data_IF_063976868695
#
_entry.id   IF_063976868695
#
_cell.length_a   1.000
_cell.length_b   1.000
_cell.length_c   1.000
_cell.angle_alpha   90.00
_cell.angle_beta   90.00
_cell.angle_gamma   90.00
#
_symmetry.space_group_name_H-M   'P 1'
#
loop_
_entity.id
_entity.type
_entity.pdbx_description
1 polymer ?
#
# COMPACT_ATOMS: atom_id res chain seq x y z
N UNK A 1 -72.39 15.61 -3.32
CA UNK A 1 -72.84 16.75 -2.94
C UNK A 1 -72.09 17.81 -2.75
N UNK A 2 -71.69 18.63 -3.85
CA UNK A 2 -70.93 19.76 -3.66
C UNK A 2 -70.97 20.53 -2.60
N UNK A 3 -69.41 20.98 -2.11
CA UNK A 3 -68.79 22.15 -2.80
C UNK A 3 -67.20 22.52 -1.99
N UNK A 4 -66.24 22.57 -2.69
CA UNK A 4 -64.96 23.01 -3.28
C UNK A 4 -64.17 23.55 -1.73
N UNK A 5 -63.18 23.57 -1.52
CA UNK A 5 -61.49 23.86 -1.99
C UNK A 5 -61.31 25.42 -1.81
N UNK A 6 -60.30 26.15 -1.05
CA UNK A 6 -58.87 25.83 -1.65
C UNK A 6 -58.10 27.37 -0.42
N UNK A 7 -57.13 26.33 -0.12
CA UNK A 7 -55.51 27.25 0.06
C UNK A 7 -54.82 28.06 1.01
N UNK A 8 -53.98 27.74 1.48
CA UNK A 8 -52.51 28.63 1.99
C UNK A 8 -52.74 30.06 3.16
N UNK A 9 -51.71 30.18 3.44
CA UNK A 9 -50.02 29.86 3.22
C UNK A 9 -49.37 30.60 4.87
N UNK A 10 -48.65 30.30 5.36
CA UNK A 10 -47.32 30.83 5.94
C UNK A 10 -47.21 32.09 6.38
N UNK A 11 -46.27 31.98 8.47
CA UNK A 11 -45.72 32.96 9.21
C UNK A 11 -45.96 34.22 9.31
N UNK A 12 -45.13 33.85 10.75
CA UNK A 12 -44.55 34.83 11.60
C UNK A 12 -44.75 36.06 12.79
N UNK A 13 -44.80 36.63 13.62
CA UNK A 13 -44.78 37.62 14.27
C UNK A 13 -44.01 37.22 15.48
N UNK A 14 -42.70 37.66 16.35
CA UNK A 14 -41.81 38.63 17.01
C UNK A 14 -42.11 38.35 18.73
N UNK A 15 -40.62 39.47 18.71
CA UNK A 15 -40.45 39.80 20.02
C UNK A 15 -40.52 39.26 21.34
N UNK A 16 -39.35 39.69 22.30
CA UNK A 16 -39.58 40.91 23.16
C UNK A 16 -38.81 40.91 24.30
N UNK A 17 -37.52 41.78 24.61
CA UNK A 17 -37.44 42.64 26.08
C UNK A 17 -37.46 42.21 27.07
N UNK A 18 -35.78 42.66 28.07
CA UNK A 18 -36.04 42.64 29.62
C UNK A 18 -34.89 43.96 30.00
N UNK A 19 -34.95 44.89 29.94
CA UNK A 19 -35.07 46.13 31.42
C UNK A 19 -33.89 45.69 32.02
N UNK A 20 -33.39 46.79 32.56
CA UNK A 20 -31.99 47.02 33.78
C UNK A 20 -33.09 47.82 34.71
N UNK A 21 -32.50 47.85 36.42
CA UNK A 21 -32.20 48.84 37.03
C UNK A 21 -31.03 49.08 37.89
N UNK A 22 -30.53 49.85 38.16
CA UNK A 22 -29.73 50.28 39.42
C UNK A 22 -30.01 50.24 40.44
N UNK A 23 -28.83 49.93 41.53
CA UNK A 23 -28.16 51.21 42.54
C UNK A 23 -27.51 50.63 43.83
N UNK A 24 -26.52 50.18 43.72
CA UNK A 24 -25.35 50.67 44.78
C UNK A 24 -25.83 50.74 46.55
N UNK A 25 -25.12 49.91 47.35
CA UNK A 25 -24.49 50.27 48.21
C UNK A 25 -23.18 49.76 48.70
N UNK A 26 -22.15 50.67 49.46
CA UNK A 26 -21.01 50.42 49.79
C UNK A 26 -21.21 49.97 51.31
N UNK A 27 -19.76 49.30 51.80
CA UNK A 27 -19.56 49.19 53.18
C UNK A 27 -18.24 48.57 53.10
N UNK A 28 -17.26 48.53 53.65
CA UNK A 28 -15.98 47.80 54.15
C UNK A 28 -16.04 47.78 56.04
N UNK A 29 -15.88 46.56 56.81
CA UNK A 29 -14.16 46.24 56.66
C UNK A 29 -13.88 44.81 57.22
N UNK A 30 -12.70 44.88 57.55
CA UNK A 30 -12.24 43.82 58.67
C UNK A 30 -11.84 42.12 58.36
N UNK A 31 -11.16 41.74 58.64
CA UNK A 31 -10.25 40.46 59.15
C UNK A 31 -10.94 39.13 59.27
N UNK A 32 -10.06 38.83 58.47
CA UNK A 32 -10.08 36.96 58.50
C UNK A 32 -10.26 36.21 60.40
N UNK A 33 -10.91 35.13 60.22
CA UNK A 33 -10.11 33.51 60.46
C UNK A 33 -10.05 32.56 59.82
N UNK A 34 -9.44 31.45 59.78
CA UNK A 34 -9.06 30.62 59.16
C UNK A 34 -10.11 29.48 59.45
N UNK A 35 -10.98 28.96 58.32
CA UNK A 35 -11.76 27.52 58.74
C UNK A 35 -12.25 27.05 57.28
N UNK A 36 -11.53 25.70 57.06
CA UNK A 36 -12.14 24.65 56.38
C UNK A 36 -13.36 24.94 55.38
N UNK A 37 -13.52 24.96 54.16
CA UNK A 37 -13.97 23.81 53.14
C UNK A 37 -13.78 23.60 51.47
N UNK A 38 -13.21 22.88 51.32
CA UNK A 38 -13.02 22.25 49.72
C UNK A 38 -13.13 23.39 48.64
N UNK A 39 -12.65 22.86 47.48
CA UNK A 39 -13.09 23.26 46.06
C UNK A 39 -12.47 24.63 45.78
N UNK A 40 -11.52 24.29 44.70
CA UNK A 40 -11.45 24.81 43.49
C UNK A 40 -9.54 25.66 43.45
N UNK A 41 -8.57 25.46 42.40
CA UNK A 41 -7.40 26.04 42.72
C UNK A 41 -6.55 25.84 43.18
N UNK A 42 -5.54 24.46 42.69
CA UNK A 42 -4.94 24.71 41.40
C UNK A 42 -4.81 24.14 40.53
N UNK A 43 -5.12 23.64 39.35
CA UNK A 43 -5.15 23.03 38.57
C UNK A 43 -3.81 23.69 37.41
N UNK A 44 -2.66 23.10 38.31
CA UNK A 44 -1.14 23.24 37.17
C UNK A 44 -0.63 22.58 36.42
N UNK A 45 -1.07 23.85 35.39
CA UNK A 45 -0.85 23.19 34.00
C UNK A 45 0.33 22.10 33.81
N UNK A 46 -0.15 20.90 33.46
CA UNK A 46 0.54 19.91 32.91
C UNK A 46 0.37 20.29 31.84
N UNK A 47 1.36 21.05 31.08
CA UNK A 47 1.18 21.23 29.62
C UNK A 47 1.31 19.79 29.31
N UNK A 48 0.66 19.67 28.23
CA UNK A 48 0.58 18.13 27.56
C UNK A 48 2.23 17.54 26.70
N UNK A 49 3.12 16.85 27.22
CA UNK A 49 3.82 16.48 26.49
C UNK A 49 3.94 16.36 25.00
N UNK A 50 4.51 16.83 24.48
CA UNK A 50 4.33 16.66 22.81
C UNK A 50 5.05 15.33 22.63
N UNK A 51 3.91 14.51 22.35
CA UNK A 51 4.30 12.90 22.22
C UNK A 51 3.52 11.84 22.65
N UNK A 52 2.43 11.78 22.08
CA UNK A 52 1.97 10.22 22.46
C UNK A 52 0.45 9.98 21.55
N UNK A 53 1.06 10.04 20.47
CA UNK A 53 -0.40 9.94 19.57
C UNK A 53 -1.46 8.76 20.26
N UNK A 54 -2.79 9.36 20.24
CA UNK A 54 -3.42 8.29 20.71
C UNK A 54 -3.83 6.94 19.79
N UNK A 55 -3.19 7.21 18.51
CA UNK A 55 -2.95 5.95 17.43
C UNK A 55 -1.79 5.95 17.32
N UNK A 56 -0.85 5.17 18.29
CA UNK A 56 0.54 5.20 17.68
C UNK A 56 0.47 3.93 16.66
N UNK A 57 -0.63 3.23 16.09
CA UNK A 57 -0.48 2.28 14.70
C UNK A 57 0.11 2.86 13.63
N UNK A 58 -0.98 4.23 13.31
CA UNK A 58 -0.78 5.23 12.62
C UNK A 58 0.95 5.73 12.17
N UNK A 59 1.72 5.82 13.28
CA UNK A 59 3.08 5.43 12.94
C UNK A 59 3.69 5.04 11.74
N UNK A 60 2.96 3.90 11.15
CA UNK A 60 3.36 3.29 9.99
C UNK A 60 3.30 4.10 8.79
N UNK A 61 2.64 5.17 8.71
CA UNK A 61 2.39 6.35 7.78
C UNK A 61 3.46 7.08 7.86
N UNK A 62 4.22 7.14 8.52
CA UNK A 62 6.33 8.05 8.09
C UNK A 62 6.57 7.18 7.27
N UNK A 63 6.70 5.61 6.70
CA UNK A 63 7.66 5.37 6.23
C UNK A 63 6.74 4.46 4.45
N UNK A 64 5.99 5.50 3.98
CA UNK A 64 5.44 5.95 3.08
C UNK A 64 6.40 6.38 2.40
N UNK A 65 6.54 5.52 0.76
CA UNK A 65 7.19 6.33 -0.32
C UNK A 65 6.73 5.74 -1.51
N UNK A 66 7.26 6.70 -2.29
CA UNK A 66 6.92 5.58 -3.88
C UNK A 66 6.13 6.54 -4.46
N UNK A 67 5.04 6.62 -5.37
CA UNK A 67 3.84 6.59 -6.30
C UNK A 67 2.68 6.58 -5.33
N UNK A 68 2.65 5.86 -4.02
CA UNK A 68 1.40 5.41 -3.44
C UNK A 68 1.78 6.53 -2.02
N UNK A 69 3.25 7.55 -1.98
CA UNK A 69 3.19 7.99 -0.61
C UNK A 69 1.95 8.99 0.01
N UNK A 70 0.75 9.28 -0.71
CA UNK A 70 -0.14 9.78 -0.02
C UNK A 70 -1.05 9.23 0.35
N UNK A 71 -1.27 7.57 0.77
CA UNK A 71 -2.02 6.72 1.36
C UNK A 71 -1.99 6.69 2.45
N UNK A 72 -3.38 6.49 2.55
CA UNK A 72 -3.85 7.20 4.30
C UNK A 72 -4.22 5.55 4.97
N UNK A 73 -4.88 4.46 4.16
CA UNK A 73 -5.61 3.43 4.57
C UNK A 73 -6.88 3.98 5.14
N UNK A 74 -6.97 3.31 6.47
CA UNK A 74 -8.16 3.41 7.24
C UNK A 74 -8.11 4.65 8.40
N UNK A 75 -6.78 5.46 8.05
CA UNK A 75 -6.17 6.19 9.12
C UNK A 75 -7.64 7.45 9.80
N UNK A 76 -7.54 7.50 11.14
CA UNK A 76 -8.35 8.54 11.71
C UNK A 76 -10.08 7.66 11.49
N UNK A 77 -9.95 6.35 11.14
CA UNK A 77 -11.14 5.44 11.34
C UNK A 77 -11.65 4.75 12.25
N UNK A 78 -12.49 3.54 11.98
CA UNK A 78 -12.52 2.84 13.66
C UNK A 78 -11.06 2.07 13.13
N UNK A 79 -11.25 1.52 14.40
CA UNK A 79 -10.05 0.20 14.71
C UNK A 79 -10.76 -0.91 15.44
N UNK A 80 -10.36 -1.61 14.31
CA UNK A 80 -11.24 -3.33 14.06
C UNK A 80 -10.55 -4.00 14.50
N UNK A 81 -10.41 -5.14 15.67
CA UNK A 81 -9.74 -5.93 16.06
C UNK A 81 -9.58 -7.37 15.52
N UNK A 82 -9.35 -7.87 14.73
CA UNK A 82 -10.07 -9.32 14.50
C UNK A 82 -9.16 -10.74 15.23
N UNK A 83 -9.99 -11.15 16.52
CA UNK A 83 -9.35 -11.87 17.98
C UNK A 83 -9.44 -13.59 16.97
N UNK A 84 -9.78 -14.17 16.65
CA UNK A 84 -10.10 -15.59 15.91
C UNK A 84 -9.36 -15.38 14.34
N UNK A 85 -9.43 -16.64 14.11
CA UNK A 85 -8.91 -16.90 12.74
C UNK A 85 -10.59 -17.24 12.15
N UNK A 86 -11.42 -16.30 12.11
CA UNK A 86 -12.79 -16.70 11.84
C UNK A 86 -12.50 -15.27 10.20
N UNK A 87 -12.40 -16.13 8.98
CA UNK A 87 -12.89 -15.69 7.54
C UNK A 87 -13.87 -14.46 8.08
N UNK A 88 -15.41 -14.63 8.08
CA UNK A 88 -16.25 -13.92 8.21
C UNK A 88 -15.95 -12.44 9.02
N UNK A 89 -15.10 -12.51 10.08
CA UNK A 89 -15.14 -11.25 11.13
C UNK A 89 -13.68 -10.36 10.06
N UNK A 90 -12.82 -10.88 9.29
CA UNK A 90 -12.18 -10.15 8.32
C UNK A 90 -12.90 -9.46 7.31
N UNK A 91 -13.91 -10.33 6.64
CA UNK A 91 -14.73 -9.86 5.58
C UNK A 91 -15.35 -8.84 6.00
N UNK A 92 -16.30 -8.39 6.89
CA UNK A 92 -16.87 -7.94 7.59
C UNK A 92 -16.15 -6.75 7.60
N UNK A 93 -15.15 -6.69 8.28
CA UNK A 93 -14.66 -5.96 8.34
C UNK A 93 -14.10 -4.83 6.90
N UNK A 94 -13.57 -5.58 5.81
CA UNK A 94 -12.52 -5.23 5.21
C UNK A 94 -14.12 -4.37 4.30
N UNK A 95 -15.07 -5.66 3.51
CA UNK A 95 -15.89 -5.17 3.01
C UNK A 95 -17.04 -3.63 3.10
N UNK A 96 -17.39 -3.61 4.68
CA UNK A 96 -17.90 -2.76 5.23
C UNK A 96 -17.42 -1.01 4.67
N UNK A 97 -18.47 -0.42 4.60
CA UNK A 97 -18.12 0.85 4.37
C UNK A 97 -17.37 2.39 5.55
N UNK A 98 -16.47 2.59 4.85
CA UNK A 98 -16.07 3.66 6.54
C UNK A 98 -14.58 3.47 5.90
N UNK A 99 -13.57 4.11 6.36
CA UNK A 99 -12.56 4.43 6.75
C UNK A 99 -12.09 3.00 8.41
N UNK A 100 -11.41 2.31 7.94
CA UNK A 100 -10.74 1.37 9.14
C UNK A 100 -9.42 1.02 9.56
N UNK A 101 -9.62 0.67 10.36
CA UNK A 101 -7.89 0.15 10.97
C UNK A 101 -7.68 -1.74 11.15
N UNK A 102 -8.25 -2.34 10.47
CA UNK A 102 -8.13 -3.70 10.86
C UNK A 102 -6.92 -3.83 11.50
N UNK A 103 -6.76 -4.56 13.02
CA UNK A 103 -5.74 -4.89 13.31
C UNK A 103 -5.89 -6.10 14.04
N UNK A 104 -4.88 -7.09 14.53
CA UNK A 104 -5.83 -8.90 14.69
C UNK A 104 -4.79 -8.54 16.35
N UNK A 105 -5.32 -9.59 17.64
CA UNK A 105 -4.83 -9.46 18.60
C UNK A 105 -3.68 -10.48 18.52
N UNK A 106 -2.73 -9.57 19.62
CA UNK A 106 -1.65 -9.44 19.83
C UNK A 106 -1.03 -11.09 19.67
N UNK A 107 -0.55 -11.59 19.24
CA UNK A 107 0.10 -13.20 19.40
C UNK A 107 -1.20 -14.19 18.21
N UNK A 108 -2.13 -13.50 17.99
CA UNK A 108 -2.69 -14.38 17.24
C UNK A 108 -2.15 -14.79 15.95
N UNK A 109 -1.90 -16.40 15.72
CA UNK A 109 -1.50 -17.15 14.98
C UNK A 109 -2.47 -17.98 13.93
N UNK A 110 -2.22 -18.19 13.04
CA UNK A 110 -2.62 -19.16 12.02
C UNK A 110 -3.07 -18.86 10.91
N UNK A 111 -3.57 -19.56 10.36
CA UNK A 111 -4.50 -19.55 8.78
C UNK A 111 -5.99 -18.98 8.99
N UNK A 112 -5.81 -17.92 8.18
CA UNK A 112 -7.62 -17.13 7.60
C UNK A 112 -7.29 -17.72 5.90
N UNK A 113 -8.36 -18.96 5.93
CA UNK A 113 -8.92 -19.48 4.68
C UNK A 113 -10.34 -18.57 4.03
N UNK A 114 -10.02 -17.78 3.30
CA UNK A 114 -10.75 -16.83 2.35
C UNK A 114 -11.86 -17.49 1.48
N UNK A 115 -12.90 -17.56 1.42
CA UNK A 115 -14.14 -18.46 1.18
C UNK A 115 -14.46 -17.09 -0.54
N UNK A 116 -14.73 -17.77 -1.14
CA UNK A 116 -14.52 -16.52 -2.41
C UNK A 116 -13.65 -15.50 -2.56
N UNK A 117 -13.62 -14.68 -3.50
CA UNK A 117 -12.93 -13.45 -3.57
C UNK A 117 -13.10 -13.17 -2.96
N UNK A 118 -11.95 -12.29 -2.04
CA UNK A 118 -12.51 -11.39 -0.81
C UNK A 118 -11.78 -10.05 -1.44
N UNK A 119 -13.22 -8.98 -1.53
CA UNK A 119 -13.40 -7.52 -1.86
C UNK A 119 -12.65 -6.90 -0.96
N UNK A 120 -12.09 -6.10 -1.20
CA UNK A 120 -11.15 -4.62 0.21
C UNK A 120 -11.94 -3.50 -0.74
N UNK A 121 -12.96 -2.91 0.40
CA UNK A 121 -13.45 -1.85 -0.17
C UNK A 121 -12.38 -0.29 0.23
N UNK A 122 -12.44 0.76 -0.12
CA UNK A 122 -11.79 2.01 0.04
C UNK A 122 -11.41 2.35 1.80
N UNK A 123 -10.40 3.08 2.02
CA UNK A 123 -10.19 3.18 3.25
C UNK A 123 -9.84 2.37 3.95
N UNK A 124 -9.19 1.59 3.61
CA UNK A 124 -8.86 0.29 4.73
C UNK A 124 -7.51 -0.40 4.94
N UNK A 125 -6.79 0.02 6.03
CA UNK A 125 -5.39 -0.73 6.40
C UNK A 125 -5.98 -2.38 6.61
N UNK A 126 -5.13 -3.23 6.35
CA UNK A 126 -4.77 -4.46 6.83
C UNK A 126 -3.07 -4.31 7.64
N UNK A 127 -3.60 -4.47 8.86
CA UNK A 127 -2.25 -4.11 9.74
C UNK A 127 -1.92 -5.45 10.59
N UNK A 128 -0.75 -6.25 10.01
CA UNK A 128 -0.22 -7.82 10.78
C UNK A 128 0.36 -7.43 11.80
N UNK A 129 0.85 -6.37 12.17
CA UNK A 129 1.78 -6.13 13.27
C UNK A 129 1.74 -6.68 14.62
N UNK A 130 2.16 -7.17 15.24
CA UNK A 130 2.24 -8.34 16.46
C UNK A 130 1.16 -9.41 16.45
N UNK A 131 1.11 -10.20 15.21
CA UNK A 131 0.12 -11.49 14.64
C UNK A 131 0.72 -11.81 13.08
N UNK A 132 0.78 -13.27 13.58
CA UNK A 132 1.40 -14.33 12.65
C UNK A 132 0.50 -14.68 11.98
N UNK A 133 -0.33 -14.20 10.71
CA UNK A 133 -1.41 -14.24 9.50
C UNK A 133 -0.86 -14.64 8.60
N UNK A 134 -1.44 -15.69 8.25
CA UNK A 134 -1.20 -16.11 6.55
C UNK A 134 -2.90 -16.24 6.29
N UNK A 135 -3.39 -15.32 4.84
CA UNK A 135 -4.45 -15.45 4.23
C UNK A 135 -3.91 -16.56 2.89
N UNK A 136 -5.12 -17.69 2.98
CA UNK A 136 -5.02 -18.52 1.97
C UNK A 136 -6.07 -19.12 1.00
N UNK A 137 -6.53 -20.28 0.35
CA UNK A 137 -7.55 -19.88 -0.19
C UNK A 137 -7.49 -21.38 -0.59
N UNK A 138 -9.03 -22.20 -0.34
CA UNK A 138 -8.87 -23.87 -0.54
C UNK A 138 -9.26 -23.54 -2.43
N UNK A 139 -9.88 -22.53 -2.96
CA UNK A 139 -10.44 -22.51 -3.88
C UNK A 139 -9.07 -21.89 -5.17
N UNK A 140 -8.87 -22.76 -6.24
CA UNK A 140 -8.20 -22.20 -7.43
C UNK A 140 -8.24 -20.77 -8.61
N UNK A 141 -9.17 -20.43 -8.09
CA UNK A 141 -9.43 -18.86 -8.95
C UNK A 141 -9.71 -17.48 -7.70
N UNK A 142 -9.64 -18.25 -6.49
CA UNK A 142 -9.97 -16.49 -5.40
C UNK A 142 -8.80 -15.96 -5.59
N UNK A 143 -9.52 -14.48 -5.29
CA UNK A 143 -8.40 -13.69 -5.55
C UNK A 143 -9.02 -12.27 -3.86
N UNK A 144 -7.77 -11.59 -3.51
CA UNK A 144 -7.82 -10.68 -2.47
C UNK A 144 -7.97 -9.20 -3.73
N UNK A 145 -9.18 -8.43 -3.87
CA UNK A 145 -10.00 -7.67 -5.06
C UNK A 145 -9.97 -5.79 -4.37
N UNK A 146 -8.93 -5.50 -5.24
CA UNK A 146 -8.96 -3.84 -4.55
C UNK A 146 -8.92 -3.38 -5.80
N UNK A 147 -11.03 -2.96 -6.02
CA UNK A 147 -11.65 -2.51 -7.33
C UNK A 147 -12.16 -0.70 -6.99
N UNK A 148 -11.34 -0.03 -7.60
CA UNK A 148 -11.81 1.11 -7.73
C UNK A 148 -12.71 1.62 -8.42
N UNK A 149 -13.81 0.90 -9.07
CA UNK A 149 -15.42 1.10 -9.24
C UNK A 149 -16.35 0.23 -8.75
N UNK A 150 -16.89 1.06 -7.83
CA UNK A 150 -18.09 0.07 -7.56
C UNK A 150 -19.43 0.52 -8.34
N UNK A 151 -20.26 -0.39 -9.01
CA UNK A 151 -20.85 -0.27 -9.85
C UNK A 151 -22.15 0.22 -8.44
N UNK A 152 -22.79 1.50 -8.45
CA UNK A 152 -23.98 1.40 -7.80
C UNK A 152 -25.04 1.71 -8.22
N UNK A 153 -25.98 1.10 -8.63
CA UNK A 153 -27.13 1.46 -9.58
C UNK A 153 -27.16 2.45 -10.31
N UNK A 154 -26.97 2.35 -11.44
CA UNK A 154 -27.00 3.33 -12.63
C UNK A 154 -26.68 4.77 -12.60
N UNK A 155 -25.26 4.42 -13.03
CA UNK A 155 -24.80 6.58 -13.04
C UNK A 155 -23.96 6.86 -12.54
N UNK A 156 -23.59 6.77 -11.18
CA UNK A 156 -23.01 7.19 -10.00
C UNK A 156 -21.77 6.31 -10.12
N UNK A 157 -20.78 6.22 -10.64
CA UNK A 157 -19.31 5.68 -10.31
C UNK A 157 -18.70 6.40 -9.53
N UNK A 158 -18.64 6.00 -8.01
CA UNK A 158 -17.71 6.71 -7.01
C UNK A 158 -16.37 5.86 -6.96
N UNK A 159 -15.25 6.55 -7.75
CA UNK A 159 -13.99 6.67 -7.44
C UNK A 159 -13.68 6.13 -6.25
N UNK A 160 -12.94 5.05 -5.40
CA UNK A 160 -12.62 5.32 -4.08
C UNK A 160 -11.31 4.18 -3.99
N UNK A 161 -9.88 4.51 -4.21
CA UNK A 161 -9.12 3.82 -3.29
C UNK A 161 -8.07 4.44 -2.58
N UNK A 162 -7.48 3.65 -1.44
CA UNK A 162 -6.37 4.46 -0.54
C UNK A 162 -6.37 3.25 0.65
N UNK A 163 -5.91 2.03 -0.10
CA UNK A 163 -5.64 0.76 0.54
C UNK A 163 -3.86 0.56 1.59
N UNK A 164 -3.94 0.02 2.29
CA UNK A 164 -3.02 -0.67 2.95
C UNK A 164 -2.67 -2.41 3.29
N UNK A 165 -1.91 -2.84 2.74
CA UNK A 165 -2.38 -4.60 3.25
C UNK A 165 -0.67 -4.18 4.08
N UNK A 166 -0.11 -4.26 4.93
CA UNK A 166 0.94 -4.46 6.15
C UNK A 166 1.32 -5.63 7.17
N UNK A 167 2.20 -6.47 7.04
CA UNK A 167 2.59 -7.52 7.52
C UNK A 167 1.77 -8.69 7.52
N UNK A 168 1.62 -9.41 6.77
CA UNK A 168 0.90 -10.49 6.98
C UNK A 168 1.65 -11.58 5.67
N UNK A 169 1.02 -12.98 5.60
CA UNK A 169 1.60 -14.06 4.47
C UNK A 169 0.26 -13.57 3.68
N UNK A 170 0.24 -13.83 2.56
CA UNK A 170 -0.55 -14.76 1.00
C UNK A 170 -0.05 -15.64 0.00
N UNK A 171 -0.63 -16.41 0.96
CA UNK A 171 0.07 -18.28 0.73
C UNK A 171 -1.25 -18.80 0.21
N UNK A 172 -1.02 -19.15 -1.11
CA UNK A 172 -1.83 -20.21 -1.94
C UNK A 172 -3.22 -19.68 -2.36
N UNK A 173 -2.83 -18.64 -2.69
CA UNK A 173 -4.73 -17.65 -3.10
C UNK A 173 -4.49 -18.00 -4.71
N UNK A 174 -5.68 -18.73 -5.00
CA UNK A 174 -5.64 -18.84 -6.10
C UNK A 174 -4.96 -20.23 -6.59
N UNK A 175 -4.42 -20.98 -5.57
CA UNK A 175 -3.34 -21.95 -6.52
C UNK A 175 -3.69 -23.25 -6.96
N UNK A 176 -4.29 -23.21 -8.22
CA UNK A 176 -4.48 -24.00 -9.56
C UNK A 176 -4.47 -23.88 -10.62
N UNK A 177 -5.60 -23.72 -11.47
CA UNK A 177 -5.20 -23.51 -13.12
C UNK A 177 -5.06 -22.31 -13.59
N UNK A 178 -3.94 -21.92 -12.87
CA UNK A 178 -3.21 -20.17 -13.39
C UNK A 178 -4.66 -18.92 -13.40
N UNK A 179 -5.68 -19.21 -12.38
CA UNK A 179 -6.91 -18.27 -12.55
C UNK A 179 -6.93 -17.46 -11.43
N UNK A 180 -6.61 -17.80 -10.20
CA UNK A 180 -6.30 -16.35 -9.34
C UNK A 180 -5.43 -16.12 -8.97
N UNK A 181 -5.47 -14.94 -8.33
CA UNK A 181 -4.20 -13.77 -8.18
C UNK A 181 -4.10 -13.68 -6.47
N UNK A 182 -2.74 -13.29 -6.12
CA UNK A 182 -2.94 -13.01 -4.79
C UNK A 182 -3.45 -11.70 -4.32
N UNK A 183 -2.82 -10.86 -4.98
CA UNK A 183 -3.46 -9.36 -4.81
C UNK A 183 -3.94 -9.25 -6.33
N UNK A 184 -5.41 -8.75 -6.50
CA UNK A 184 -5.98 -8.09 -7.89
C UNK A 184 -6.28 -6.39 -7.89
N UNK A 185 -5.49 -5.74 -8.25
CA UNK A 185 -5.78 -4.49 -8.33
C UNK A 185 -6.15 -4.11 -9.72
N UNK A 186 -7.40 -2.99 -9.59
CA UNK A 186 -7.80 -3.19 -11.24
C UNK A 186 -8.97 -2.04 -10.90
N UNK A 187 -10.08 -2.17 -12.05
CA UNK A 187 -10.78 -0.79 -12.55
C UNK A 187 -10.64 0.64 -11.50
N UNK A 188 -9.83 1.51 -12.05
CA UNK A 188 -9.38 2.66 -11.75
C UNK A 188 -9.54 2.66 -10.42
N UNK A 189 -8.58 1.29 -9.26
CA UNK A 189 -8.41 1.42 -8.36
C UNK A 189 -6.81 2.20 -8.34
N UNK A 190 -6.30 3.38 -7.11
CA UNK A 190 -5.70 4.32 -7.21
C UNK A 190 -5.19 4.22 -5.35
N UNK A 191 -4.26 4.56 -5.30
CA UNK A 191 -3.08 5.42 -4.02
C UNK A 191 -3.16 3.90 -3.14
N UNK A 192 -2.50 2.51 -3.72
CA UNK A 192 -2.37 1.42 -2.86
C UNK A 192 -0.15 0.98 -2.38
N UNK A 193 -0.69 0.73 -0.93
CA UNK A 193 0.28 -0.03 -0.61
C UNK A 193 0.28 -0.99 0.31
N UNK A 194 1.31 -2.27 -0.48
CA UNK A 194 1.88 -3.07 -0.09
C UNK A 194 3.00 -3.20 0.61
N UNK A 195 2.94 -3.91 1.95
CA UNK A 195 4.55 -3.35 2.92
C UNK A 195 4.40 -4.61 3.67
N UNK A 196 5.72 -5.06 3.87
CA UNK A 196 6.10 -6.31 4.38
C UNK A 196 4.98 -7.61 4.31
N UNK A 197 4.74 -7.59 3.12
CA UNK A 197 4.06 -8.81 2.90
C UNK A 197 4.59 -9.96 2.30
N UNK A 198 4.65 -11.54 2.57
CA UNK A 198 5.62 -12.50 2.35
C UNK A 198 4.26 -13.34 1.38
N UNK A 199 4.68 -13.06 0.11
CA UNK A 199 4.26 -13.96 -1.09
C UNK A 199 4.50 -15.21 -1.54
N UNK A 200 3.82 -16.42 -1.40
CA UNK A 200 4.48 -17.52 -2.22
C UNK A 200 3.38 -18.49 -2.56
N UNK A 201 3.49 -19.58 -3.57
CA UNK A 201 2.75 -20.34 -3.93
C UNK A 201 1.62 -19.84 -4.34
N UNK A 202 1.09 -19.00 -4.97
CA UNK A 202 0.07 -17.93 -5.47
C UNK A 202 -0.06 -18.52 -7.26
N UNK A 203 -1.34 -18.65 -7.22
CA UNK A 203 -1.80 -19.39 -8.50
C UNK A 203 -1.53 -18.39 -9.84
N UNK A 204 -1.49 -17.47 -10.35
CA UNK A 204 -1.09 -16.62 -11.54
C UNK A 204 -0.35 -15.52 -10.85
N UNK A 205 -0.65 -14.53 -10.61
CA UNK A 205 0.45 -13.28 -10.12
C UNK A 205 0.45 -13.74 -8.39
N UNK A 206 1.73 -13.21 -7.91
CA UNK A 206 1.40 -12.63 -6.35
C UNK A 206 0.33 -11.25 -6.33
N UNK A 207 0.99 -10.62 -7.48
CA UNK A 207 0.56 -8.77 -7.38
C UNK A 207 -0.12 -8.55 -8.89
N UNK A 208 -0.82 -7.85 -9.08
CA UNK A 208 -1.31 -7.83 -10.44
C UNK A 208 -1.87 -6.13 -10.05
N UNK A 209 -1.55 -5.62 -11.29
CA UNK A 209 -2.71 -4.16 -11.28
C UNK A 209 -2.62 -3.73 -13.02
N UNK A 210 -3.96 -3.09 -13.42
CA UNK A 210 -4.42 -2.79 -14.60
C UNK A 210 -6.00 -2.44 -14.66
N UNK A 211 -6.53 -2.10 -16.13
CA UNK A 211 -7.72 -1.69 -16.21
C UNK A 211 -7.63 -0.20 -15.30
N UNK A 212 -6.75 0.50 -16.04
CA UNK A 212 -6.72 1.85 -15.25
C UNK A 212 -6.56 2.15 -13.85
N UNK A 213 -6.15 1.59 -13.34
CA UNK A 213 -5.05 1.07 -11.77
C UNK A 213 -4.17 2.29 -11.85
N UNK A 214 -3.50 2.89 -10.90
CA UNK A 214 -2.39 3.08 -10.76
C UNK A 214 -1.74 3.47 -9.02
N UNK A 215 -0.69 4.33 -9.34
CA UNK A 215 -0.17 4.77 -7.92
C UNK A 215 -0.18 3.54 -6.84
N UNK A 216 0.51 2.49 -7.20
CA UNK A 216 0.86 1.78 -6.41
C UNK A 216 2.23 1.80 -5.73
N UNK A 217 2.52 1.55 -4.68
CA UNK A 217 3.80 0.99 -3.93
C UNK A 217 3.93 -0.14 -3.28
N UNK A 218 5.01 -0.89 -3.93
CA UNK A 218 5.12 -2.23 -3.04
C UNK A 218 6.51 -2.14 -2.41
N UNK A 219 6.35 -2.43 -1.29
CA UNK A 219 7.73 -2.11 -0.46
C UNK A 219 7.95 -3.18 0.39
N UNK A 220 9.61 -3.61 0.84
CA UNK A 220 9.51 -5.04 1.98
C UNK A 220 9.38 -5.78 1.74
N UNK A 221 8.56 -6.35 0.49
CA UNK A 221 7.88 -7.44 0.15
C UNK A 221 8.82 -8.62 0.11
N UNK A 222 8.41 -9.92 0.37
CA UNK A 222 9.02 -11.17 0.12
C UNK A 222 8.48 -12.00 -1.04
N UNK A 223 8.52 -12.18 -2.25
CA UNK A 223 8.42 -13.30 -2.79
C UNK A 223 9.23 -14.26 -3.53
N UNK A 224 8.46 -15.43 -2.64
CA UNK A 224 8.99 -16.62 -2.60
C UNK A 224 8.27 -18.28 -3.07
N UNK A 225 9.03 -18.71 -3.88
CA UNK A 225 8.49 -20.13 -4.77
C UNK A 225 7.00 -19.29 -5.53
N UNK A 226 6.84 -18.25 -6.13
CA UNK A 226 5.63 -18.40 -7.29
C UNK A 226 6.25 -18.20 -8.48
N UNK A 227 4.96 -18.26 -9.39
CA UNK A 227 5.68 -18.61 -10.66
C UNK A 227 5.80 -16.72 -11.09
N UNK A 228 4.65 -16.49 -11.14
CA UNK A 228 4.52 -14.72 -11.29
C UNK A 228 4.39 -13.96 -10.38
N UNK A 229 5.71 -12.87 -10.43
CA UNK A 229 5.62 -12.12 -9.52
C UNK A 229 4.50 -10.81 -9.48
N UNK A 230 4.54 -9.74 -9.87
CA UNK A 230 3.82 -8.74 -10.30
C UNK A 230 3.96 -8.45 -11.71
N UNK A 231 2.53 -8.13 -11.99
CA UNK A 231 1.97 -8.08 -13.45
C UNK A 231 1.60 -6.75 -13.18
N UNK A 232 2.34 -5.68 -13.77
CA UNK A 232 1.21 -4.37 -14.26
C UNK A 232 0.81 -4.09 -15.80
N UNK A 233 0.26 -4.64 -16.15
CA UNK A 233 -0.86 -4.95 -17.09
C UNK A 233 -1.53 -6.08 -17.11
N UNK A 234 -3.45 -5.46 -16.89
CA UNK A 234 -4.16 -5.94 -17.56
C UNK A 234 -4.66 -6.57 -18.37
N UNK A 235 -4.15 -5.37 -19.51
CA UNK A 235 -4.37 -5.29 -20.76
C UNK A 235 -4.24 -6.38 -22.08
N UNK A 236 -5.09 -6.43 -22.75
CA UNK A 236 -4.44 -7.09 -23.82
C UNK A 236 -3.33 -5.98 -24.74
N UNK A 237 -3.32 -6.48 -26.24
CA UNK A 237 -3.06 -5.41 -27.06
C UNK A 237 -4.80 -4.45 -27.60
N UNK A 238 -4.07 -3.35 -27.51
CA UNK A 238 -4.96 -2.14 -27.51
C UNK A 238 -5.74 -1.47 -25.93
N UNK A 239 -5.42 -1.75 -24.89
CA UNK A 239 -5.27 -1.56 -23.72
C UNK A 239 -4.84 -0.02 -23.21
N UNK A 240 -4.22 1.05 -24.49
CA UNK A 240 -3.05 1.36 -24.18
C UNK A 240 -3.55 2.70 -23.45
N UNK A 241 -5.15 2.49 -24.28
CA UNK A 241 -5.82 4.16 -23.04
C UNK A 241 -6.60 4.11 -22.01
N UNK A 242 -5.81 2.37 -21.53
CA UNK A 242 -6.46 2.22 -19.99
C UNK A 242 -5.89 2.18 -19.16
N UNK A 243 -4.49 1.43 -19.60
CA UNK A 243 -2.90 0.68 -18.54
C UNK A 243 -1.99 2.04 -18.71
N UNK A 244 -2.30 2.90 -19.69
CA UNK A 244 -1.21 4.15 -19.77
C UNK A 244 -0.96 5.03 -18.54
N UNK A 245 -1.81 5.35 -17.66
CA UNK A 245 -2.01 5.56 -16.53
C UNK A 245 -1.01 5.36 -15.42
N UNK A 246 -0.64 3.64 -15.27
CA UNK A 246 0.38 2.85 -14.62
C UNK A 246 1.31 3.47 -13.80
N UNK A 247 1.58 3.82 -12.68
CA UNK A 247 2.48 4.04 -11.73
C UNK A 247 3.16 3.32 -11.07
N UNK A 248 3.62 2.57 -10.51
CA UNK A 248 4.28 1.58 -9.93
C UNK A 248 5.45 2.07 -9.13
N UNK A 249 5.71 1.98 -7.66
CA UNK A 249 7.04 1.87 -6.72
C UNK A 249 7.51 0.43 -6.66
N UNK A 250 8.55 -0.17 -6.84
CA UNK A 250 8.40 -1.07 -6.04
C UNK A 250 10.39 -0.80 -5.82
N UNK A 251 10.29 -1.34 -4.42
CA UNK A 251 11.50 -1.06 -3.37
C UNK A 251 11.66 -2.27 -2.32
N UNK A 252 13.18 -2.21 -2.09
CA UNK A 252 13.75 -3.09 -1.01
C UNK A 252 12.36 -4.71 -1.31
N UNK A 253 12.35 -5.08 -1.93
CA UNK A 253 11.62 -6.04 -2.00
C UNK A 253 12.69 -7.36 -2.46
N UNK A 254 12.38 -8.54 -1.89
CA UNK A 254 13.42 -9.49 -2.24
C UNK A 254 12.54 -10.89 -2.90
N UNK A 255 12.65 -11.01 -4.20
CA UNK A 255 12.51 -11.90 -5.47
C UNK A 255 13.55 -13.33 -5.37
N UNK A 256 12.54 -14.24 -4.34
CA UNK A 256 13.46 -15.57 -4.33
C UNK A 256 12.94 -16.39 -4.69
N UNK A 257 13.59 -17.00 -6.08
CA UNK A 257 12.73 -18.14 -7.08
C UNK A 257 11.43 -18.18 -7.34
N UNK A 258 11.53 -16.59 -7.80
CA UNK A 258 10.22 -16.58 -9.12
C UNK A 258 10.50 -16.74 -10.20
N UNK A 259 9.68 -17.54 -10.67
CA UNK A 259 10.03 -17.81 -11.96
C UNK A 259 10.18 -16.35 -12.98
N UNK A 260 9.32 -15.32 -13.31
CA UNK A 260 9.49 -13.87 -13.55
C UNK A 260 8.53 -13.11 -13.20
N UNK A 261 8.33 -12.01 -14.12
CA UNK A 261 7.74 -10.72 -13.60
C UNK A 261 7.81 -10.29 -12.41
N UNK A 262 8.72 -9.44 -12.32
CA UNK A 262 9.54 -9.00 -10.73
C UNK A 262 9.98 -7.37 -11.06
N UNK A 263 9.23 -6.61 -12.07
CA UNK A 263 7.87 -6.86 -12.25
C UNK A 263 7.89 -7.01 -13.94
N UNK A 264 6.53 -7.31 -14.76
CA UNK A 264 6.31 -7.04 -15.45
C UNK A 264 5.69 -5.89 -16.27
N UNK A 265 5.79 -5.25 -17.42
CA UNK A 265 4.92 -3.78 -17.44
C UNK A 265 4.61 -3.59 -18.77
N UNK A 266 3.42 -3.15 -19.07
CA UNK A 266 2.71 -2.46 -20.33
C UNK A 266 2.33 -0.96 -20.23
N UNK A 267 2.85 -0.15 -21.20
CA UNK A 267 2.19 1.35 -21.47
C UNK A 267 2.61 2.23 -20.27
N UNK A 268 2.65 1.91 -19.14
CA UNK A 268 3.05 2.87 -17.78
C UNK A 268 4.19 2.90 -17.63
N UNK A 269 4.57 3.00 -16.00
CA UNK A 269 6.07 3.53 -15.71
C UNK A 269 6.33 2.86 -14.10
N UNK A 270 7.28 2.00 -14.20
CA UNK A 270 7.82 1.54 -12.63
C UNK A 270 9.20 1.68 -12.90
N UNK A 271 9.07 2.68 -11.43
CA UNK A 271 10.44 2.65 -10.32
C UNK A 271 10.63 1.69 -9.69
N UNK A 272 11.52 0.72 -10.03
CA UNK A 272 12.21 -0.27 -9.95
C UNK A 272 13.63 -0.49 -9.20
N UNK A 273 13.66 0.25 -7.73
CA UNK A 273 15.09 0.41 -6.86
C UNK A 273 15.50 -0.40 -5.54
N UNK A 274 16.54 -1.02 -4.82
CA UNK A 274 17.17 -1.57 -3.66
C UNK A 274 16.15 -2.87 -3.53
N UNK A 275 15.89 -3.68 -4.92
CA UNK A 275 15.40 -4.77 -4.74
C UNK A 275 16.64 -6.00 -4.74
N UNK A 276 16.16 -6.84 -4.35
CA UNK A 276 17.06 -8.26 -4.27
C UNK A 276 16.16 -9.03 -5.70
N UNK A 277 16.84 -10.03 -6.93
CA UNK A 277 15.97 -10.81 -7.45
C UNK A 277 17.32 -11.87 -7.55
N UNK A 278 17.06 -12.77 -7.16
CA UNK A 278 17.65 -14.33 -7.12
C UNK A 278 16.84 -15.43 -7.17
N UNK A 279 17.66 -16.13 -8.25
CA UNK A 279 17.12 -17.44 -8.57
C UNK A 279 16.26 -17.67 -9.77
N UNK A 280 15.94 -16.83 -10.84
CA UNK A 280 14.82 -16.27 -11.57
C UNK A 280 14.72 -17.86 -12.56
N UNK A 281 13.88 -17.87 -13.13
CA UNK A 281 13.53 -18.59 -14.65
C UNK A 281 13.91 -17.94 -16.16
N UNK A 282 12.64 -16.95 -16.01
CA UNK A 282 12.02 -16.57 -17.40
C UNK A 282 12.29 -15.04 -17.97
N UNK A 283 13.51 -14.71 -16.55
CA UNK A 283 13.85 -13.04 -16.64
C UNK A 283 12.98 -13.11 -15.66
N UNK A 284 13.86 -11.77 -14.84
CA UNK A 284 12.97 -11.12 -13.49
C UNK A 284 12.21 -9.58 -13.96
N UNK A 285 12.95 -8.24 -14.35
CA UNK A 285 12.29 -7.39 -14.86
C UNK A 285 12.12 -7.66 -16.67
N UNK A 286 10.51 -6.88 -17.02
CA UNK A 286 9.94 -6.94 -18.35
C UNK A 286 10.00 -5.56 -18.59
N UNK A 287 9.59 -4.96 -19.17
CA UNK A 287 9.60 -4.02 -20.03
C UNK A 287 8.86 -4.05 -21.65
N UNK A 288 7.58 -3.29 -22.17
CA UNK A 288 6.78 -3.90 -23.29
C UNK A 288 6.13 -3.10 -23.91
N UNK A 289 5.40 -2.56 -24.71
CA UNK A 289 4.36 -1.77 -25.23
C UNK A 289 4.90 -0.72 -24.75
N UNK A 290 5.92 0.13 -25.02
CA UNK A 290 6.07 1.63 -24.70
C UNK A 290 6.24 1.20 -23.06
N UNK A 291 6.01 0.55 -22.30
CA UNK A 291 6.28 0.68 -20.69
C UNK A 291 7.61 1.29 -20.84
N UNK A 292 7.80 2.36 -19.73
CA UNK A 292 9.22 2.53 -18.54
C UNK A 292 9.61 1.73 -17.82
N UNK A 293 10.50 1.86 -17.76
CA UNK A 293 11.19 1.03 -16.23
C UNK A 293 12.45 1.69 -16.03
N UNK A 294 12.45 2.37 -14.84
CA UNK A 294 13.92 2.91 -13.65
C UNK A 294 14.57 2.02 -13.03
N UNK A 295 15.10 1.23 -13.67
CA UNK A 295 15.89 0.10 -12.69
C UNK A 295 16.99 1.14 -11.64
N UNK A 296 16.77 1.08 -10.62
CA UNK A 296 18.61 1.73 -10.09
C UNK A 296 19.11 0.86 -8.88
N UNK A 297 19.90 0.56 -8.43
CA UNK A 297 20.87 0.12 -7.37
C UNK A 297 20.09 -1.27 -7.40
N UNK A 298 19.58 -2.19 -8.21
CA UNK A 298 18.48 -3.25 -7.66
C UNK A 298 20.29 -4.60 -7.21
N UNK A 299 19.95 -5.47 -7.22
CA UNK A 299 20.60 -6.97 -6.97
C UNK A 299 20.60 -8.04 -8.19
N UNK A 300 20.83 -8.33 -8.46
CA UNK A 300 20.45 -10.24 -9.41
C UNK A 300 21.25 -11.07 -9.60
N UNK A 301 21.07 -11.67 -8.61
CA UNK A 301 22.56 -13.01 -8.03
C UNK A 301 21.40 -13.99 -8.81
N UNK A 302 22.00 -14.24 -10.26
CA UNK A 302 21.46 -15.80 -10.90
C UNK A 302 20.22 -16.06 -11.20
N UNK A 303 20.33 -16.30 -12.27
CA UNK A 303 18.99 -17.05 -13.23
C UNK A 303 19.24 -18.70 -12.36
N UNK A 304 18.15 -19.25 -12.20
CA UNK A 304 18.15 -20.48 -11.28
C UNK A 304 19.02 -21.64 -12.69
N UNK A 305 19.19 -21.72 -13.76
CA UNK A 305 19.63 -22.34 -14.71
C UNK A 305 20.59 -21.41 -15.69
N UNK A 306 21.72 -22.18 -16.46
CA UNK A 306 22.88 -21.69 -17.15
C UNK A 306 22.46 -21.02 -17.90
N UNK A 307 21.61 -20.83 -18.67
CA UNK A 307 20.76 -20.34 -19.60
C UNK A 307 19.73 -19.81 -19.62
N UNK A 308 19.49 -19.08 -17.89
CA UNK A 308 18.24 -18.28 -17.63
C UNK A 308 18.67 -16.65 -18.98
N UNK A 309 17.03 -16.37 -19.37
CA UNK A 309 16.70 -15.10 -20.04
C UNK A 309 17.61 -13.86 -19.37
N UNK A 310 17.81 -12.92 -20.07
CA UNK A 310 18.37 -11.60 -19.11
C UNK A 310 17.66 -11.32 -17.83
N UNK A 311 18.14 -10.86 -17.16
CA UNK A 311 17.82 -10.53 -15.83
C UNK A 311 16.92 -9.39 -15.67
N UNK A 312 16.92 -8.40 -16.82
CA UNK A 312 16.02 -7.17 -17.33
C UNK A 312 15.94 -6.98 -18.55
N UNK A 313 15.19 -7.09 -19.19
CA UNK A 313 14.80 -7.26 -20.62
C UNK A 313 13.67 -6.04 -21.45
N UNK A 314 13.86 -5.37 -22.73
CA UNK A 314 12.61 -4.91 -23.20
C UNK A 314 12.12 -5.83 -23.98
N UNK A 315 11.30 -6.61 -24.28
CA UNK A 315 10.51 -7.46 -24.43
C UNK A 315 9.65 -7.05 -25.65
N UNK A 316 9.75 -7.73 -26.94
CA UNK A 316 8.73 -7.69 -27.98
C UNK A 316 8.29 -9.42 -28.67
N UNK A 317 7.12 -9.41 -28.77
CA UNK A 317 6.86 -10.70 -29.35
C UNK A 317 5.57 -10.68 -30.34
N UNK A 318 4.97 -11.51 -30.96
CA UNK A 318 3.71 -12.10 -31.79
C UNK A 318 2.66 -10.61 -31.10
N UNK A 319 2.53 -11.45 -29.62
CA UNK A 319 1.22 -10.77 -28.61
C UNK A 319 1.63 -8.91 -27.99
N UNK A 320 2.82 -8.78 -28.22
CA UNK A 320 3.25 -7.35 -27.94
C UNK A 320 4.32 -6.75 -29.12
N UNK A 321 4.01 -6.02 -29.48
CA UNK A 321 4.90 -6.43 -31.02
C UNK A 321 5.97 -5.21 -30.78
N UNK A 322 5.69 -4.34 -30.01
CA UNK A 322 6.20 -3.04 -29.33
C UNK A 322 7.31 -3.38 -28.22
N UNK A 323 8.64 -2.81 -28.17
CA UNK A 323 9.29 -2.93 -27.35
C UNK A 323 8.87 -1.71 -25.97
N UNK A 324 9.69 -1.66 -24.76
CA UNK A 324 9.49 -1.17 -23.76
C UNK A 324 10.50 0.03 -23.84
N UNK A 325 10.94 0.59 -22.72
CA UNK A 325 12.19 1.00 -22.76
C UNK A 325 12.00 0.65 -21.31
N UNK A 326 13.75 0.53 -20.83
CA UNK A 326 14.46 0.44 -19.16
C UNK A 326 15.72 1.02 -19.34
N UNK A 327 15.83 1.71 -18.02
CA UNK A 327 17.30 2.52 -17.63
C UNK A 327 17.84 1.47 -16.62
N UNK A 328 19.00 1.51 -16.40
CA UNK A 328 19.97 0.79 -15.40
C UNK A 328 20.68 1.57 -14.80
N UNK A 329 20.59 2.31 -13.59
CA UNK A 329 21.69 2.84 -13.07
C UNK A 329 21.83 2.22 -11.45
N UNK A 330 23.42 1.79 -11.39
CA UNK A 330 24.34 0.82 -10.12
C UNK A 330 23.61 -0.47 -10.10
N UNK A 331 23.07 -0.76 -10.93
CA UNK A 331 22.49 -2.52 -10.67
C UNK A 331 23.51 -3.03 -10.52
N UNK A 332 23.83 -4.26 -9.87
CA UNK A 332 24.65 -5.36 -9.83
C UNK A 332 24.39 -6.29 -10.42
N UNK A 333 24.78 -7.35 -11.11
CA UNK A 333 24.82 -8.55 -11.46
C UNK A 333 25.22 -10.02 -11.14
N UNK A 334 25.21 -10.61 -10.03
CA UNK A 334 25.42 -11.25 -9.29
C UNK A 334 26.05 -12.95 -9.80
N UNK A 335 26.72 -13.87 -10.06
CA UNK A 335 26.64 -15.02 -9.99
C UNK A 335 25.99 -15.43 -11.80
N UNK A 336 26.36 -14.28 -12.84
CA UNK A 336 25.96 -14.40 -13.86
C UNK A 336 27.21 -15.14 -14.75
N UNK A 337 27.31 -15.89 -15.58
CA UNK A 337 28.06 -17.07 -16.39
C UNK A 337 28.95 -15.65 -17.12
N UNK A 338 30.46 -16.11 -16.91
CA UNK A 338 30.81 -15.30 -17.94
C UNK A 338 31.04 -15.04 -19.78
N UNK A 339 30.77 -14.08 -19.69
CA UNK A 339 30.36 -13.50 -21.34
C UNK A 339 28.79 -13.64 -21.33
N UNK A 340 28.00 -13.57 -20.61
CA UNK A 340 26.53 -13.13 -20.42
C UNK A 340 26.49 -11.64 -20.20
N UNK A 341 25.77 -11.12 -21.21
CA UNK A 341 25.26 -10.12 -20.46
C UNK A 341 23.83 -10.27 -20.02
N UNK A 342 23.10 -10.38 -18.18
CA UNK A 342 22.15 -10.03 -18.11
C UNK A 342 21.11 -8.43 -17.93
N UNK A 343 21.39 -7.80 -19.01
CA UNK A 343 20.91 -6.79 -19.78
C UNK A 343 20.38 -7.62 -21.34
N UNK A 344 19.09 -7.11 -21.30
CA UNK A 344 18.22 -7.40 -22.50
C UNK A 344 18.87 -6.39 -23.90
N UNK A 345 18.68 -6.91 -25.03
CA UNK A 345 18.51 -5.99 -25.90
C UNK A 345 17.61 -4.61 -25.88
N UNK A 346 18.43 -3.49 -26.27
CA UNK A 346 17.65 -1.79 -25.83
C UNK A 346 17.44 -1.58 -23.70
N UNK A 347 18.10 -1.86 -23.50
CA UNK A 347 18.44 -1.46 -22.18
C UNK A 347 19.63 -0.51 -22.65
N UNK A 348 19.01 0.73 -21.91
CA UNK A 348 19.61 2.07 -21.71
C UNK A 348 19.56 2.72 -23.49
N UNK A 349 18.54 2.62 -24.14
CA UNK A 349 18.60 2.53 -25.69
C UNK A 349 17.44 4.05 -25.90
N UNK A 350 16.41 4.36 -24.50
CA UNK A 350 15.58 5.30 -24.96
C UNK A 350 15.26 6.05 -23.63
N UNK A 351 14.70 7.16 -24.08
CA UNK A 351 14.29 7.60 -22.98
C UNK A 351 13.38 6.99 -21.71
N UNK A 352 13.57 7.12 -20.60
CA UNK A 352 12.71 6.75 -19.81
C UNK A 352 12.60 7.80 -18.80
N UNK A 353 11.73 7.95 -17.58
CA UNK A 353 11.16 8.97 -16.85
C UNK A 353 12.71 9.08 -15.67
N UNK A 354 12.50 10.29 -15.51
CA UNK A 354 13.15 10.65 -13.69
C UNK A 354 12.04 10.24 -12.75
N UNK A 355 12.35 9.38 -11.91
CA UNK A 355 12.00 9.12 -11.01
C UNK A 355 11.42 10.82 -9.18
N UNK A 356 12.45 11.03 -9.69
CA UNK A 356 12.90 12.16 -8.77
C UNK A 356 12.01 13.25 -9.48
N UNK A 357 11.35 13.48 -9.96
CA UNK A 357 10.33 14.54 -10.98
C UNK A 357 8.85 13.87 -10.06
N UNK A 358 8.92 13.15 -9.25
CA UNK A 358 7.45 12.70 -9.25
C UNK A 358 7.62 12.52 -7.46
N UNK A 359 8.58 12.33 -6.63
CA UNK A 359 8.82 12.43 -5.49
C UNK A 359 10.09 12.24 -4.78
N UNK A 360 10.17 12.33 -3.74
CA UNK A 360 11.72 12.21 -2.90
C UNK A 360 11.94 10.97 -2.76
N UNK A 361 13.10 10.21 -2.90
CA UNK A 361 13.84 8.89 -2.28
C UNK A 361 15.21 8.60 -2.30
N UNK A 362 15.73 7.68 -1.90
CA UNK A 362 16.79 7.78 -1.70
C UNK A 362 18.01 6.54 -2.31
N UNK A 363 18.41 5.77 -2.95
CA UNK A 363 18.64 4.66 -3.25
C UNK A 363 19.94 4.56 -2.51
N UNK A 364 19.62 3.45 -1.91
CA UNK A 364 21.32 3.08 -1.26
C UNK A 364 22.01 2.52 -2.46
N UNK A 365 23.54 1.92 -2.73
CA UNK A 365 24.18 1.23 -3.48
C UNK A 365 23.96 -0.24 -3.24
N UNK A 366 24.12 -0.78 -4.40
CA UNK A 366 23.17 -2.24 -4.89
C UNK A 366 24.69 -2.68 -4.08
N UNK A 367 24.98 -2.95 -3.11
CA UNK A 367 26.24 -3.82 -2.46
C UNK A 367 25.47 -5.30 -1.22
N UNK A 368 26.72 -5.84 -0.69
CA UNK A 368 26.21 -7.22 0.37
C UNK A 368 25.84 -6.49 1.32
N UNK A 369 25.75 -5.49 1.68
CA UNK A 369 24.43 -4.60 3.05
C UNK A 369 23.58 -4.45 2.67
N UNK A 370 22.99 -3.89 1.54
CA UNK A 370 22.10 -3.94 0.67
C UNK A 370 21.32 -5.48 0.84
N UNK A 371 21.94 -6.28 0.17
CA UNK A 371 21.77 -7.77 0.14
C UNK A 371 21.07 -8.07 1.66
N UNK A 372 21.95 -8.58 2.59
CA UNK A 372 21.78 -9.00 3.75
C UNK A 372 20.75 -7.91 4.40
N UNK A 373 20.55 -6.76 4.22
CA UNK A 373 19.22 -5.91 4.45
C UNK A 373 17.85 -6.81 3.98
N UNK A 374 18.37 -7.15 2.93
CA UNK A 374 16.90 -7.36 1.96
C UNK A 374 16.37 -9.05 2.23
N UNK A 375 17.49 -9.89 2.68
CA UNK A 375 17.27 -10.80 3.15
C UNK A 375 16.54 -11.50 4.34
N UNK A 376 17.20 -10.36 5.60
CA UNK A 376 16.81 -10.03 6.94
C UNK A 376 15.28 -9.83 7.16
N UNK A 377 15.28 -8.68 6.75
CA UNK A 377 14.04 -7.54 6.82
C UNK A 377 12.89 -7.75 6.09
N UNK A 378 13.04 -8.58 4.49
CA UNK A 378 11.54 -8.02 3.62
C UNK A 378 10.84 -9.54 3.92
N UNK A 379 9.79 -9.16 3.66
CA UNK A 379 8.06 -9.75 4.36
C UNK A 379 8.06 -9.72 5.28
N UNK A 380 6.71 -10.36 5.85
CA UNK A 380 6.41 -10.50 7.14
C UNK A 380 7.32 -10.85 8.05
N UNK A 381 7.38 -10.09 9.07
CA UNK A 381 8.17 -10.40 10.64
C UNK A 381 7.04 -10.23 11.48
N UNK A 382 7.86 -10.89 12.95
CA UNK A 382 7.01 -10.31 14.22
C UNK A 382 6.90 -9.28 14.33
N UNK A 383 8.25 -8.46 14.42
CA UNK A 383 8.19 -6.73 14.07
C UNK A 383 8.66 -6.26 13.14
N UNK A 384 7.87 -6.21 11.97
CA UNK A 384 8.78 -4.88 10.75
C UNK A 384 9.30 -4.18 11.35
N UNK A 385 10.73 -3.90 11.07
CA UNK A 385 11.51 -2.71 10.77
C UNK A 385 12.17 -2.18 9.52
N UNK A 386 11.84 -0.68 9.27
CA UNK A 386 12.53 0.07 8.52
C UNK A 386 13.57 0.35 9.08
N UNK A 387 14.85 -0.49 8.38
CA UNK A 387 16.08 0.25 8.83
C UNK A 387 16.86 1.20 8.99
N UNK A 388 17.26 1.69 9.94
CA UNK A 388 17.84 3.35 10.63
C UNK A 388 17.86 4.41 9.62
N UNK A 389 18.75 3.09 7.84
CA UNK A 389 19.11 4.76 7.26
C UNK A 389 17.67 4.85 5.93
N UNK A 390 16.82 4.47 6.28
CA UNK A 390 15.62 4.07 5.51
C UNK A 390 14.12 5.43 5.95
N UNK A 391 14.83 5.95 7.54
CA UNK A 391 13.97 6.99 7.91
C UNK A 391 13.30 8.11 6.64
N UNK A 392 12.04 8.34 6.80
CA UNK A 392 11.30 9.38 5.88
C UNK A 392 12.39 10.50 6.24
N UNK A 393 13.01 11.03 4.33
CA UNK A 393 13.06 12.42 4.58
C UNK A 393 11.75 13.77 4.88
N UNK A 394 12.55 14.06 6.37
CA UNK A 394 11.38 14.76 7.54
C UNK A 394 11.41 14.82 8.89
N UNK A 395 12.59 13.89 9.09
CA UNK A 395 13.06 14.52 10.39
C UNK A 395 14.65 14.77 10.40
N UNK A 396 14.67 16.26 10.80
CA UNK A 396 15.77 16.78 10.99
C UNK A 396 16.17 16.53 12.09
N UNK A 397 17.31 15.94 12.61
CA UNK A 397 17.84 15.50 13.79
C UNK A 397 18.39 17.08 14.70
N UNK A 398 17.52 17.59 15.21
CA UNK A 398 17.85 18.26 15.95
C UNK A 398 19.44 18.36 17.09
N UNK A 399 20.60 18.31 16.59
CA UNK A 399 22.02 17.95 17.32
C UNK A 399 21.68 19.03 18.28
N UNK A 400 21.03 18.07 19.55
CA UNK A 400 21.40 18.97 20.64
C UNK A 400 22.96 18.76 20.56
N UNK A 401 24.05 20.15 20.87
CA UNK A 401 25.16 20.16 20.95
C UNK A 401 25.36 20.18 22.52
#
# INVERSE_FOLDING_TARGET
MVSQFYRKLSITVVALVTLLHLASFATTPKSLPEGRTHQMAEQARREPVLGSSTRPYEDLLNHRAGFAKDVTGGAGGEVVVIDSLNYKNLKDALESDGPKWIRFKPGLKGEIEIEGHLYIKSDKTIDGRGADITLTSPDDCDEIRFWGREKRNHSIEVNRSNLIVHNIKIIRIGAGDNCGQGIGIAFDARNVWIDHVTFSHNGDESVSMGKGATDLTVSWCRFVDTDKGILLSWGDKGDDALDGVIKATIHHCYFLRVNGRSPFLTYGRAHYFNNYNKDWNWGAVHSTMGAEVYSENNIYGGGRWNNSPPAIDTISNRWRPKPGYAKTVGDVFLNIPDGIDARGPGINTGKVFNPGEFYEYKAEPADDRLKDKLEKYAGWSEDPQWPEDDEPLGKERERTN
#
